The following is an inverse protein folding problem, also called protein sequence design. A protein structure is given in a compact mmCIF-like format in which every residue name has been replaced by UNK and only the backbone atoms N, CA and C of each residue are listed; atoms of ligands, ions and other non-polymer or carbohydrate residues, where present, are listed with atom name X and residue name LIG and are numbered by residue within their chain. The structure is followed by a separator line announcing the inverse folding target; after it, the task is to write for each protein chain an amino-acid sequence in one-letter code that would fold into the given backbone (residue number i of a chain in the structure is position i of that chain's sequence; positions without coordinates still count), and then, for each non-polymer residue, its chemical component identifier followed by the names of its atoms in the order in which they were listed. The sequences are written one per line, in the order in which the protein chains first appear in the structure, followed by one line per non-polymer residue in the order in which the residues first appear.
data_IF_712184871087
#
_entry.id   IF_712184871087
#
_cell.length_a   1.000
_cell.length_b   1.000
_cell.length_c   1.000
_cell.angle_alpha   90.00
_cell.angle_beta   90.00
_cell.angle_gamma   90.00
#
_symmetry.space_group_name_H-M   'P 1'
#
loop_
_entity.id
_entity.type
_entity.pdbx_description
1 polymer ?
#
# COMPACT_ATOMS: atom_id res chain seq x y z
N UNK A 1 -16.44 -1.33 -4.75
CA UNK A 1 -14.99 -0.84 -4.78
C UNK A 1 -14.13 -2.44 -5.77
N UNK A 2 -13.17 -1.64 -6.11
CA UNK A 2 -12.27 -2.42 -7.12
C UNK A 2 -11.27 -3.12 -6.16
N UNK A 3 -10.97 -4.41 -6.30
CA UNK A 3 -9.90 -5.45 -5.60
C UNK A 3 -8.84 -5.99 -7.18
N UNK A 4 -8.50 -5.01 -8.21
CA UNK A 4 -7.84 -5.97 -8.91
C UNK A 4 -6.99 -7.30 -8.25
N UNK A 5 -7.07 -8.27 -9.19
CA UNK A 5 -6.72 -9.83 -9.35
C UNK A 5 -5.43 -10.03 -9.30
N UNK A 6 -4.37 -9.19 -10.18
CA UNK A 6 -3.35 -9.52 -10.10
C UNK A 6 -2.55 -8.52 -8.84
N UNK A 7 -3.19 -8.43 -7.91
CA UNK A 7 -2.63 -7.81 -6.86
C UNK A 7 -2.54 -8.71 -5.85
N UNK A 8 -1.58 -8.64 -4.62
CA UNK A 8 -1.66 -9.26 -3.07
C UNK A 8 -2.24 -8.05 -1.72
N UNK A 9 -3.39 -8.29 -1.32
CA UNK A 9 -3.89 -8.00 0.11
C UNK A 9 -3.28 -8.02 1.66
N UNK A 10 -3.44 -7.33 2.41
CA UNK A 10 -3.51 -7.38 3.60
C UNK A 10 -4.10 -6.81 4.14
N UNK A 11 -4.34 -7.41 5.82
CA UNK A 11 -5.53 -7.25 6.62
C UNK A 11 -5.47 -5.90 7.17
N UNK A 12 -4.01 -5.28 6.95
CA UNK A 12 -3.90 -3.69 7.18
C UNK A 12 -4.75 -2.36 5.84
N UNK A 13 -5.26 -3.58 5.29
CA UNK A 13 -5.86 -2.82 4.38
C UNK A 13 -4.62 -2.10 2.83
N UNK A 14 -3.50 -3.00 2.55
CA UNK A 14 -2.39 -2.20 1.63
C UNK A 14 -2.85 -3.34 0.56
N UNK A 15 -2.48 -3.17 -0.76
CA UNK A 15 -2.08 -3.84 -2.23
C UNK A 15 -0.49 -4.15 -2.16
N UNK A 16 -0.07 -4.65 -2.65
CA UNK A 16 1.04 -5.11 -3.04
C UNK A 16 0.74 -5.78 -4.90
N UNK A 17 1.75 -5.02 -5.31
CA UNK A 17 1.93 -5.97 -7.18
C UNK A 17 3.56 -6.12 -7.04
N UNK A 18 3.49 -7.46 -7.50
CA UNK A 18 4.61 -7.91 -7.70
C UNK A 18 5.18 -8.55 -8.91
N UNK A 19 6.19 -8.15 -9.75
CA UNK A 19 7.05 -8.94 -10.79
C UNK A 19 8.64 -8.77 -10.48
N UNK A 20 8.61 -10.27 -10.13
CA UNK A 20 9.39 -11.01 -9.78
C UNK A 20 10.03 -10.51 -8.39
N UNK A 21 11.19 -10.13 -7.87
CA UNK A 21 11.63 -9.56 -6.66
C UNK A 21 11.58 -7.60 -6.45
N UNK A 22 10.69 -7.14 -7.93
CA UNK A 22 10.22 -5.78 -8.03
C UNK A 22 9.09 -5.72 -7.50
N UNK A 23 8.90 -4.76 -6.25
CA UNK A 23 7.03 -4.86 -5.79
C UNK A 23 6.99 -2.88 -5.51
N UNK A 24 5.77 -3.15 -5.87
CA UNK A 24 4.73 -1.86 -5.59
C UNK A 24 3.76 -1.83 -4.35
N UNK A 25 4.03 -0.95 -3.55
CA UNK A 25 2.72 -0.86 -2.35
C UNK A 25 2.01 0.24 -2.21
N UNK A 26 0.70 0.33 -1.77
CA UNK A 26 -0.37 1.06 -1.62
C UNK A 26 -1.24 1.42 -0.83
N UNK A 27 -2.60 1.75 -0.55
CA UNK A 27 -3.52 1.19 0.15
C UNK A 27 -4.82 0.74 -0.89
N UNK A 28 -5.71 0.16 -0.58
CA UNK A 28 -6.44 -0.60 -1.50
C UNK A 28 -7.85 1.06 -1.24
N UNK A 29 -8.54 0.33 -2.21
CA UNK A 29 -9.43 1.32 -2.59
C UNK A 29 -10.44 1.67 -1.44
N UNK A 30 -10.81 0.18 -0.35
CA UNK A 30 -11.34 0.40 0.69
C UNK A 30 -11.02 1.33 1.76
N UNK A 31 -9.43 1.28 1.97
CA UNK A 31 -8.58 1.75 3.09
C UNK A 31 -8.78 3.34 2.87
N UNK A 32 -9.04 3.77 1.51
CA UNK A 32 -8.94 5.02 1.25
C UNK A 32 -10.45 5.78 1.40
N UNK A 33 -11.36 4.73 0.86
CA UNK A 33 -12.72 5.03 1.59
C UNK A 33 -12.88 5.46 3.22
N UNK A 34 -12.31 4.78 3.93
CA UNK A 34 -12.41 4.57 5.25
C UNK A 34 -11.50 5.72 5.57
N UNK A 35 -10.83 6.47 5.35
CA UNK A 35 -9.85 7.57 5.39
C UNK A 35 -10.66 8.59 5.24
N UNK A 36 -11.13 8.67 3.75
CA UNK A 36 -11.76 10.02 3.19
C UNK A 36 -10.70 10.46 2.40
N UNK A 37 -11.05 12.13 2.72
CA UNK A 37 -9.79 12.97 1.89
C UNK A 37 -8.61 12.88 2.39
N UNK A 38 -7.26 12.24 1.56
CA UNK A 38 -6.01 12.56 2.40
C UNK A 38 -5.36 13.70 1.60
N UNK A 39 -4.70 13.85 2.64
CA UNK A 39 -4.23 15.30 2.93
C UNK A 39 -2.69 15.12 2.32
N UNK A 40 -1.75 14.52 3.23
CA UNK A 40 -0.53 14.30 3.28
C UNK A 40 -0.35 12.79 3.48
N UNK A 41 0.92 12.37 2.30
CA UNK A 41 1.30 10.98 2.61
C UNK A 41 2.82 11.07 2.86
N UNK A 42 3.78 10.48 4.13
CA UNK A 42 4.45 11.00 4.73
C UNK A 42 5.56 9.27 4.89
N UNK A 43 6.39 9.46 3.65
CA UNK A 43 7.48 7.66 3.74
C UNK A 43 8.52 8.15 3.72
N UNK A 44 9.38 7.04 4.02
CA UNK A 44 10.56 7.03 3.66
C UNK A 44 10.90 6.75 1.95
N UNK A 45 11.56 7.26 1.51
CA UNK A 45 12.06 6.80 0.08
C UNK A 45 12.91 5.67 0.59
N UNK A 46 13.61 5.70 1.11
CA UNK A 46 14.94 4.69 1.24
C UNK A 46 15.12 4.03 2.43
N UNK A 47 15.35 2.65 2.26
CA UNK A 47 15.68 1.81 3.28
C UNK A 47 14.84 0.45 3.76
N UNK A 48 15.37 -0.26 4.46
CA UNK A 48 14.82 -1.53 4.89
C UNK A 48 13.82 -1.55 5.75
N UNK A 49 12.37 -2.00 5.39
CA UNK A 49 11.56 -1.90 6.21
C UNK A 49 11.26 -3.75 6.75
N UNK A 50 11.00 -4.01 7.96
CA UNK A 50 10.44 -5.35 8.16
C UNK A 50 9.30 -5.55 7.99
N UNK A 51 8.85 -6.59 7.70
CA UNK A 51 7.23 -7.39 8.03
C UNK A 51 6.36 -6.65 8.94
N UNK A 52 5.15 -6.39 8.92
CA UNK A 52 4.62 -5.39 10.39
C UNK A 52 5.16 -4.21 10.81
N UNK A 53 6.32 -3.50 10.21
CA UNK A 53 6.55 -2.34 10.72
C UNK A 53 6.26 -1.20 9.97
N UNK A 54 6.10 -0.07 10.53
CA UNK A 54 5.56 0.80 9.45
C UNK A 54 7.03 1.64 8.71
N UNK A 55 6.65 2.05 7.95
CA UNK A 55 7.44 2.97 6.35
C UNK A 55 6.86 3.88 6.27
N UNK A 56 5.96 4.75 6.97
CA UNK A 56 4.90 6.31 6.62
C UNK A 56 4.07 6.02 7.26
N UNK A 57 3.89 7.30 7.12
CA UNK A 57 2.00 7.69 7.97
C UNK A 57 1.28 8.45 6.61
N UNK A 58 -0.28 8.31 6.76
CA UNK A 58 -0.93 8.68 5.46
C UNK A 58 -2.04 9.89 6.49
N UNK A 59 -2.03 10.81 6.30
CA UNK A 59 -3.12 11.76 7.05
C UNK A 59 -4.37 12.43 5.97
N UNK A 60 -5.19 11.86 6.79
CA UNK A 60 -6.29 12.48 6.35
C UNK A 60 -7.49 13.58 6.89
N UNK A 61 -8.42 14.24 6.27
CA UNK A 61 -8.74 15.29 7.12
C UNK A 61 -9.54 14.79 8.22
N UNK A 62 -9.36 13.50 8.72
CA UNK A 62 -10.63 13.13 9.78
C UNK A 62 -9.67 12.24 10.65
N UNK A 63 -8.56 11.98 9.97
CA UNK A 63 -7.28 11.07 11.05
C UNK A 63 -6.02 10.42 10.05
N UNK A 64 -5.30 9.99 10.77
CA UNK A 64 -3.87 9.91 10.79
C UNK A 64 -3.34 8.01 10.71
N UNK A 65 -3.48 7.66 9.72
CA UNK A 65 -3.15 6.23 9.90
C UNK A 65 -1.71 5.68 9.70
N UNK A 66 -1.14 4.90 10.36
CA UNK A 66 -0.02 3.97 9.93
C UNK A 66 0.06 3.25 8.33
N UNK A 67 1.31 3.27 7.63
CA UNK A 67 1.24 2.53 6.41
C UNK A 67 2.32 1.47 7.10
N UNK A 68 2.07 -0.07 6.90
CA UNK A 68 2.84 -0.78 7.80
C UNK A 68 3.18 -1.92 6.31
N UNK A 69 4.31 -2.24 6.86
CA UNK A 69 5.04 -3.10 5.63
C UNK A 69 4.26 -4.21 5.62
N UNK A 70 3.77 -4.93 4.20
CA UNK A 70 3.36 -6.33 4.31
C UNK A 70 4.50 -7.41 4.26
N UNK A 71 5.72 -7.05 3.97
CA UNK A 71 6.43 -8.26 4.05
C UNK A 71 8.12 -7.57 4.10
N UNK A 72 9.23 -7.83 4.04
CA UNK A 72 10.84 -7.27 4.57
C UNK A 72 10.72 -6.54 3.06
N UNK A 73 10.78 -5.08 2.94
CA UNK A 73 11.23 -4.71 1.25
C UNK A 73 12.86 -3.87 1.88
N UNK A 74 13.45 -4.06 0.61
CA UNK A 74 14.53 -2.77 0.90
C UNK A 74 13.46 -1.76 -0.62
N UNK A 75 13.08 -0.30 0.55
CA UNK A 75 12.68 0.52 -0.06
C UNK A 75 13.51 1.63 -1.30
N UNK A 76 13.50 1.38 -2.43
CA UNK A 76 13.69 2.10 -3.62
C UNK A 76 13.55 3.30 -3.65
N UNK A 77 12.16 3.49 -3.97
CA UNK A 77 11.26 5.22 -4.19
C UNK A 77 10.47 5.55 -3.52
N UNK A 78 10.02 6.80 -3.12
CA UNK A 78 8.47 6.92 -2.72
C UNK A 78 8.05 7.63 -4.15
N UNK A 79 6.36 7.66 -3.86
CA UNK A 79 6.05 8.13 -4.75
C UNK A 79 6.54 10.20 -4.69
N UNK A 80 6.92 10.30 -5.52
CA UNK A 80 7.14 12.19 -4.96
C UNK A 80 6.22 12.47 -5.75
N UNK A 81 4.94 12.52 -6.51
CA UNK A 81 3.48 13.24 -6.94
C UNK A 81 2.68 13.20 -5.66
N UNK A 82 3.05 12.49 -4.53
CA UNK A 82 1.61 12.37 -3.82
C UNK A 82 2.02 13.45 -2.85
N UNK A 83 3.46 13.90 -2.85
CA UNK A 83 3.83 15.50 -2.38
C UNK A 83 2.97 16.63 -2.58
N UNK A 84 2.52 16.76 -3.77
CA UNK A 84 2.09 17.91 -4.89
C UNK A 84 0.16 17.59 -4.59
N UNK A 85 0.03 16.10 -4.64
CA UNK A 85 -1.25 15.91 -5.20
C UNK A 85 -1.60 14.15 -4.11
N UNK A 86 -1.96 14.34 -3.34
CA UNK A 86 -2.26 13.43 -2.42
C UNK A 86 -3.64 12.97 -2.57
N UNK A 87 -4.19 13.46 -2.87
CA UNK A 87 -5.69 13.47 -3.74
C UNK A 87 -5.73 12.63 -5.08
N UNK A 88 -4.54 11.70 -5.18
CA UNK A 88 -4.11 10.75 -6.37
C UNK A 88 -3.98 9.25 -4.83
N UNK A 89 -4.02 9.30 -4.41
CA UNK A 89 -4.81 7.98 -3.35
C UNK A 89 -5.69 7.71 -3.19
N UNK A 90 -6.51 8.88 -3.34
CA UNK A 90 -8.56 8.91 -3.10
C UNK A 90 -8.93 8.41 -5.16
N UNK A 91 -8.02 8.98 -6.13
CA UNK A 91 -8.86 9.03 -6.89
C UNK A 91 -8.26 8.09 -8.05
N UNK A 92 -7.00 7.22 -7.60
CA UNK A 92 -6.52 6.21 -8.32
C UNK A 92 -5.66 5.40 -7.29
N UNK A 93 -6.01 4.99 -6.56
CA UNK A 93 -5.67 4.23 -5.65
C UNK A 93 -4.52 2.87 -5.82
N UNK A 94 -5.08 2.36 -6.98
CA UNK A 94 -4.07 1.12 -7.54
C UNK A 94 -3.31 1.28 -8.84
N UNK A 95 -3.23 2.83 -9.13
CA UNK A 95 -2.47 3.73 -10.25
C UNK A 95 -1.38 4.37 -9.41
N UNK A 96 -1.41 5.53 -10.06
CA UNK A 96 -0.98 6.25 -10.06
C UNK A 96 -0.81 7.39 -8.30
N UNK A 97 -1.43 6.18 -7.22
CA UNK A 97 -1.87 6.48 -5.95
C UNK A 97 -0.93 5.75 -5.29
N UNK A 98 -0.05 5.04 -5.84
CA UNK A 98 0.96 3.72 -5.23
C UNK A 98 1.79 4.99 -4.32
N UNK A 99 2.37 4.19 -3.50
CA UNK A 99 2.95 4.70 -2.21
C UNK A 99 4.73 4.41 -2.32
N UNK A 100 4.73 3.34 -2.56
CA UNK A 100 6.29 3.20 -2.45
C UNK A 100 6.39 1.65 -3.64
N UNK A 101 7.90 2.16 -4.08
CA UNK A 101 8.42 0.93 -4.90
C UNK A 101 10.06 0.41 -4.55
N UNK A 102 10.00 -0.90 -4.24
CA UNK A 102 11.33 -1.56 -3.66
C UNK A 102 11.48 -2.72 -4.23
N UNK A 103 12.56 -3.57 -3.06
CA UNK A 103 12.47 -5.27 -3.80
C UNK A 103 12.46 -5.71 -2.60
N UNK A 104 12.20 -7.16 -2.84
CA UNK A 104 12.25 -8.16 -1.89
C UNK A 104 12.80 -8.67 -1.56
N UNK A 105 13.83 -9.56 -0.63
CA UNK A 105 14.58 -10.76 -0.87
C UNK A 105 13.88 -11.98 -1.21
N UNK A 106 12.89 -12.60 -0.31
CA UNK A 106 11.71 -13.50 -0.92
C UNK A 106 10.34 -13.37 -1.10
N UNK A 107 10.32 -13.20 -2.26
CA UNK A 107 9.22 -13.08 -2.95
C UNK A 107 8.29 -14.05 -3.11
N UNK A 108 8.18 -15.43 -2.03
CA UNK A 108 7.68 -15.93 -1.69
C UNK A 108 7.02 -15.68 -0.27
N UNK A 109 7.24 -14.71 0.68
CA UNK A 109 6.58 -13.90 1.30
C UNK A 109 5.54 -13.67 0.98
N UNK A 110 5.52 -13.12 -0.65
CA UNK A 110 4.35 -12.31 -0.83
C UNK A 110 2.86 -13.54 -0.89
N UNK A 111 3.15 -14.62 -1.56
CA UNK A 111 2.55 -15.99 -1.75
C UNK A 111 1.62 -15.94 -0.34
N UNK A 112 2.04 -15.88 0.61
CA UNK A 112 1.50 -15.89 2.01
C UNK A 112 0.06 -14.67 2.62
N UNK A 113 0.00 -13.80 1.16
CA UNK A 113 -0.92 -12.64 1.20
C UNK A 113 -2.11 -13.16 0.54
N UNK A 114 -3.12 -12.38 1.35
CA UNK A 114 -4.48 -12.41 0.25
C UNK A 114 -5.16 -11.92 -0.08
N UNK A 115 -5.12 -13.26 -1.75
CA UNK A 115 -6.03 -12.94 -3.04
C UNK A 115 -6.69 -11.96 -2.62
N UNK A 116 -7.55 -11.58 -3.58
CA UNK A 116 -8.75 -10.59 -4.32
C UNK A 116 -9.80 -10.50 -3.48
N UNK A 117 -10.37 -12.12 -3.72
CA UNK A 117 -11.12 -12.89 -3.53
C UNK A 117 -11.00 -13.09 -1.65
N UNK A 118 -10.30 -13.48 -1.06
CA UNK A 118 -10.02 -13.44 0.31
C UNK A 118 -10.18 -12.22 0.95
N UNK A 119 -9.69 -10.81 0.20
CA UNK A 119 -9.91 -9.85 0.98
C UNK A 119 -11.15 -9.01 0.46
N UNK A 120 -11.51 -9.32 -0.15
CA UNK A 120 -13.16 -8.83 -0.39
C UNK A 120 -14.14 -9.28 0.90
N UNK A 121 -14.01 -11.04 1.28
CA UNK A 121 -14.65 -11.39 1.82
C UNK A 121 -14.11 -10.73 3.50
N UNK A 122 -13.08 -10.34 3.49
CA UNK A 122 -12.30 -9.51 4.71
C UNK A 122 -13.59 -8.37 4.69
N UNK A 123 -13.40 -7.59 4.03
CA UNK A 123 -14.34 -6.62 3.80
C UNK A 123 -15.24 -6.23 3.62
N UNK A 124 -15.93 -7.01 3.02
CA UNK A 124 -17.50 -7.20 2.75
C UNK A 124 -18.17 -8.31 3.79
N UNK A 125 -17.91 -8.52 4.91
CA UNK A 125 -18.56 -9.25 6.10
C UNK A 125 -19.83 -8.48 6.93
#
# INVERSE_FOLDING_TARGET
MNFPENLKYTQDHEWILAEGNQVTVGITDFAQQELGDIVFVDVDGEGTVEAGEPFGSIEAVKTVSDLIAPCTINVEEANAELEDAPELVNQDPYGKGWIIKGKVADAGAIDGLLSAADYKTLVEK
#
